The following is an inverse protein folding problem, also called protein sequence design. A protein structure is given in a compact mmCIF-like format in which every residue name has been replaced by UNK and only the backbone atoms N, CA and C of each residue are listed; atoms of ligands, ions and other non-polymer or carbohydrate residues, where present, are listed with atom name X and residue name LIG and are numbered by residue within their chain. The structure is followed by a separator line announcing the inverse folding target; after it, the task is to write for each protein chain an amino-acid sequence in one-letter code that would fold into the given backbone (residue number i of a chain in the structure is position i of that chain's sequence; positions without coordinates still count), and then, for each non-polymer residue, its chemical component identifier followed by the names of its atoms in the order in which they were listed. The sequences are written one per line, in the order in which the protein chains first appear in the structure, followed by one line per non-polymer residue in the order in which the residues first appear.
data_IF_943844134831
#
_entry.id   IF_943844134831
#
_cell.length_a   1.000
_cell.length_b   1.000
_cell.length_c   1.000
_cell.angle_alpha   90.00
_cell.angle_beta   90.00
_cell.angle_gamma   90.00
#
_symmetry.space_group_name_H-M   'P 1'
#
loop_
_entity.id
_entity.type
_entity.pdbx_description
1 polymer ?
#
# COMPACT_ATOMS: atom_id res chain seq x y z
N UNK A 1 9.44 -36.02 -83.41
CA UNK A 1 9.76 -36.68 -82.39
C UNK A 1 8.85 -36.05 -81.67
N UNK A 2 7.67 -36.55 -81.35
CA UNK A 2 6.59 -38.09 -81.15
C UNK A 2 6.98 -37.19 -79.42
N UNK A 3 5.41 -37.42 -78.73
CA UNK A 3 3.96 -37.62 -78.77
C UNK A 3 3.63 -36.96 -77.64
N UNK A 4 2.34 -35.81 -77.99
CA UNK A 4 1.02 -36.22 -77.87
C UNK A 4 0.61 -37.30 -77.39
N UNK A 5 -0.19 -36.89 -75.71
CA UNK A 5 -1.05 -37.83 -75.30
C UNK A 5 -2.31 -36.94 -74.61
N UNK A 6 -3.21 -37.15 -74.74
CA UNK A 6 -4.79 -36.39 -74.25
C UNK A 6 -5.11 -37.33 -73.21
N UNK A 7 -5.55 -36.63 -72.33
CA UNK A 7 -6.62 -37.46 -71.04
C UNK A 7 -7.41 -36.75 -70.35
N UNK A 8 -9.10 -36.56 -71.20
CA UNK A 8 -10.16 -36.34 -70.73
C UNK A 8 -10.34 -36.74 -69.33
N UNK A 9 -11.15 -36.18 -68.55
CA UNK A 9 -12.16 -36.97 -67.42
C UNK A 9 -11.45 -37.01 -66.35
N UNK A 10 -12.50 -36.67 -65.00
CA UNK A 10 -13.56 -36.23 -64.84
C UNK A 10 -13.81 -35.67 -63.64
N UNK A 11 -14.04 -34.43 -63.60
CA UNK A 11 -14.37 -33.79 -62.19
C UNK A 11 -15.71 -34.17 -62.13
N UNK A 12 -15.27 -35.20 -60.33
CA UNK A 12 -16.51 -35.48 -59.92
C UNK A 12 -17.19 -34.12 -59.05
N UNK A 13 -18.70 -33.77 -59.28
CA UNK A 13 -18.99 -32.74 -57.73
C UNK A 13 -18.94 -33.52 -56.31
N UNK A 14 -17.90 -32.80 -56.05
CA UNK A 14 -18.06 -33.11 -54.08
C UNK A 14 -19.17 -32.37 -53.71
N UNK A 15 -20.07 -33.10 -53.22
CA UNK A 15 -21.13 -33.24 -52.55
C UNK A 15 -20.59 -31.35 -51.22
N UNK A 16 -20.67 -30.57 -51.40
CA UNK A 16 -20.96 -29.74 -50.71
C UNK A 16 -22.12 -29.52 -49.47
N UNK A 17 -21.48 -30.82 -48.34
CA UNK A 17 -22.36 -30.72 -47.29
C UNK A 17 -22.14 -29.51 -46.32
N UNK A 18 -23.34 -28.44 -46.81
CA UNK A 18 -23.12 -27.57 -46.25
C UNK A 18 -23.61 -28.09 -44.74
N UNK A 19 -22.35 -28.13 -43.82
CA UNK A 19 -22.89 -28.19 -42.00
C UNK A 19 -23.65 -26.30 -41.78
N UNK A 20 -25.08 -26.20 -41.61
CA UNK A 20 -26.00 -25.27 -41.01
C UNK A 20 -24.88 -24.71 -39.64
N UNK A 21 -23.98 -23.31 -39.93
CA UNK A 21 -23.84 -22.67 -39.03
C UNK A 21 -24.88 -22.32 -38.00
N UNK A 22 -25.03 -23.26 -37.10
CA UNK A 22 -25.62 -22.90 -36.22
C UNK A 22 -25.46 -22.07 -35.09
N UNK A 23 -25.18 -20.46 -35.47
CA UNK A 23 -25.17 -19.52 -34.49
C UNK A 23 -26.06 -19.98 -33.28
N UNK A 24 -25.55 -20.43 -32.62
CA UNK A 24 -26.24 -20.81 -30.81
C UNK A 24 -25.93 -19.32 -30.35
N UNK A 25 -27.29 -18.31 -30.69
CA UNK A 25 -27.09 -17.10 -30.16
C UNK A 25 -27.48 -17.76 -28.69
N UNK A 26 -26.91 -17.98 -28.16
CA UNK A 26 -26.99 -18.29 -26.25
C UNK A 26 -27.54 -17.58 -25.58
N UNK A 27 -28.55 -17.20 -25.22
CA UNK A 27 -29.17 -16.13 -24.45
C UNK A 27 -28.28 -15.53 -23.83
N UNK A 28 -27.58 -14.68 -23.73
CA UNK A 28 -27.11 -13.64 -22.91
C UNK A 28 -27.73 -13.54 -21.11
N UNK A 29 -27.56 -14.30 -20.69
CA UNK A 29 -27.75 -14.61 -19.23
C UNK A 29 -27.70 -13.29 -18.50
N UNK A 30 -28.59 -11.82 -18.72
CA UNK A 30 -28.73 -10.85 -18.82
C UNK A 30 -28.32 -11.25 -17.10
N UNK A 31 -26.76 -10.84 -16.50
CA UNK A 31 -26.34 -11.07 -14.67
C UNK A 31 -27.68 -10.30 -14.36
N UNK A 32 -28.79 -10.89 -13.51
CA UNK A 32 -29.89 -9.98 -12.91
C UNK A 32 -29.07 -8.71 -12.15
N UNK A 33 -28.70 -7.56 -11.91
CA UNK A 33 -27.91 -6.38 -11.26
C UNK A 33 -27.91 -7.22 -9.53
N UNK A 34 -26.89 -7.29 -9.16
CA UNK A 34 -27.16 -7.87 -7.92
C UNK A 34 -27.73 -7.08 -6.65
N UNK A 35 -28.95 -7.17 -6.23
CA UNK A 35 -29.18 -5.98 -5.00
C UNK A 35 -28.41 -5.82 -4.13
N UNK A 36 -27.58 -4.53 -4.15
CA UNK A 36 -26.62 -4.26 -2.73
C UNK A 36 -27.15 -3.70 -2.14
N UNK A 37 -27.11 -5.00 -1.00
CA UNK A 37 -27.69 -4.51 0.22
C UNK A 37 -26.82 -4.10 1.62
N UNK A 38 -27.02 -2.90 1.88
CA UNK A 38 -26.41 -1.74 2.82
C UNK A 38 -26.52 -2.63 4.25
N UNK A 39 -25.29 -2.52 4.60
CA UNK A 39 -25.43 -3.10 6.07
C UNK A 39 -24.77 -2.12 7.04
N UNK A 40 -25.06 -1.62 8.18
CA UNK A 40 -24.70 -0.85 9.42
C UNK A 40 -23.59 -1.99 9.92
N UNK A 41 -22.55 -1.24 10.51
CA UNK A 41 -22.15 -2.10 11.55
C UNK A 41 -21.75 -0.66 12.48
N UNK A 42 -21.77 -1.45 13.68
CA UNK A 42 -21.18 -0.36 14.81
C UNK A 42 -19.72 -0.99 15.85
N UNK A 43 -18.59 -0.20 15.38
CA UNK A 43 -17.93 -0.93 15.95
C UNK A 43 -17.43 -0.09 17.72
N UNK A 44 -17.12 -1.09 18.58
CA UNK A 44 -16.66 -0.21 19.72
C UNK A 44 -15.28 -0.01 19.66
N UNK A 45 -14.76 1.40 19.90
CA UNK A 45 -13.31 1.56 19.96
C UNK A 45 -13.22 2.70 21.36
N UNK A 46 -11.66 2.41 21.95
CA UNK A 46 -11.49 3.20 22.89
C UNK A 46 -10.84 4.47 22.32
N UNK A 47 -11.46 5.13 21.52
CA UNK A 47 -11.13 6.02 20.70
C UNK A 47 -11.54 6.45 18.87
N UNK A 48 -10.81 8.28 18.79
CA UNK A 48 -11.77 7.54 17.09
C UNK A 48 -10.34 7.30 16.12
N UNK A 49 -11.42 6.23 15.23
CA UNK A 49 -10.32 5.65 13.94
C UNK A 49 -9.02 6.35 13.89
N UNK A 50 -7.93 6.57 13.61
CA UNK A 50 -6.81 7.12 12.60
C UNK A 50 -6.96 6.95 11.26
N UNK A 51 -7.37 5.77 11.34
CA UNK A 51 -7.08 5.12 9.95
C UNK A 51 -7.96 3.53 9.55
N UNK A 52 -8.75 3.43 8.58
CA UNK A 52 -9.57 2.00 8.17
C UNK A 52 -8.86 1.48 7.33
N UNK A 53 -8.33 0.64 7.16
CA UNK A 53 -7.90 -0.05 6.26
C UNK A 53 -8.63 -2.01 5.63
N UNK A 54 -10.19 -1.78 5.04
CA UNK A 54 -10.31 -3.16 4.28
C UNK A 54 -9.07 -3.49 3.52
N UNK A 55 -9.17 -5.44 3.91
CA UNK A 55 -8.17 -6.09 3.61
C UNK A 55 -8.65 -7.22 4.01
N UNK A 56 -7.99 -8.58 3.39
CA UNK A 56 -8.13 -9.55 3.91
C UNK A 56 -6.88 -9.93 4.33
N UNK A 57 -7.57 -10.45 5.48
CA UNK A 57 -6.04 -10.34 6.84
C UNK A 57 -6.10 -11.66 7.18
N UNK A 58 -6.73 -12.61 6.87
CA UNK A 58 -6.81 -14.27 7.17
C UNK A 58 -6.54 -15.26 5.69
N UNK A 59 -6.46 -14.46 4.50
CA UNK A 59 -6.37 -15.29 3.68
C UNK A 59 -7.66 -15.81 2.63
N UNK A 60 -8.80 -15.80 3.29
CA UNK A 60 -9.93 -16.48 3.62
C UNK A 60 -10.76 -16.23 2.26
N UNK A 61 -10.57 -14.67 1.07
CA UNK A 61 -10.70 -13.65 0.26
C UNK A 61 -12.11 -13.02 0.60
N UNK A 62 -12.52 -13.12 1.78
CA UNK A 62 -13.39 -12.45 2.70
C UNK A 62 -12.70 -10.93 3.11
N UNK A 63 -13.75 -9.74 2.73
CA UNK A 63 -13.31 -8.31 2.72
C UNK A 63 -13.17 -8.05 4.90
N UNK A 64 -11.98 -8.10 5.02
CA UNK A 64 -11.87 -7.84 6.73
C UNK A 64 -11.42 -6.63 6.98
N UNK A 65 -11.40 -5.82 8.12
CA UNK A 65 -11.28 -4.19 8.48
C UNK A 65 -9.99 -4.69 9.36
N UNK A 66 -8.87 -4.10 9.15
CA UNK A 66 -7.98 -3.42 10.20
C UNK A 66 -8.63 -1.57 10.64
N UNK A 67 -8.52 -1.71 11.91
CA UNK A 67 -8.55 0.04 12.46
C UNK A 67 -7.36 0.23 13.18
N UNK A 68 -6.38 0.83 12.81
CA UNK A 68 -5.82 2.01 13.64
C UNK A 68 -6.75 2.90 14.48
N UNK A 69 -6.22 2.81 15.87
CA UNK A 69 -7.35 4.04 16.83
C UNK A 69 -5.36 4.88 17.48
N UNK A 70 -5.48 5.77 17.75
CA UNK A 70 -4.61 6.43 18.46
C UNK A 70 -5.66 7.86 19.33
N UNK A 71 -4.88 7.26 20.66
CA UNK A 71 -5.74 8.20 21.65
C UNK A 71 -4.31 8.20 23.26
N UNK A 72 -4.59 8.92 23.84
CA UNK A 72 -4.13 9.23 24.64
C UNK A 72 -4.53 8.53 26.25
N UNK A 73 -3.88 8.19 26.70
CA UNK A 73 -4.04 7.70 28.52
C UNK A 73 -3.32 8.06 29.10
N UNK A 74 -4.34 8.81 30.44
CA UNK A 74 -3.34 9.19 31.55
C UNK A 74 -2.54 7.73 32.35
N UNK A 75 -1.81 8.01 32.53
CA UNK A 75 -1.06 6.89 33.28
C UNK A 75 -0.11 7.64 34.22
N UNK A 76 0.77 6.29 35.29
CA UNK A 76 1.49 7.21 36.17
C UNK A 76 2.99 6.80 35.90
N UNK A 77 4.30 7.51 36.20
CA UNK A 77 5.85 7.06 35.78
C UNK A 77 5.92 7.41 37.34
N UNK A 78 6.28 6.34 37.74
CA UNK A 78 7.08 5.64 39.19
C UNK A 78 8.57 5.87 39.27
N UNK A 79 9.11 7.35 39.98
CA UNK A 79 10.83 6.89 40.61
C UNK A 79 10.71 6.87 41.59
N UNK A 80 11.96 5.27 42.01
CA UNK A 80 11.93 4.55 43.07
C UNK A 80 13.52 5.18 43.64
N UNK A 81 13.87 6.05 44.59
CA UNK A 81 15.43 6.52 45.14
C UNK A 81 15.59 6.32 46.55
N UNK A 82 16.85 6.38 47.05
CA UNK A 82 17.15 5.51 48.56
C UNK A 82 17.74 6.89 48.25
N UNK A 83 17.62 7.47 49.72
CA UNK A 83 17.97 8.44 50.87
C UNK A 83 18.11 8.11 51.79
N UNK A 84 19.30 8.05 52.70
CA UNK A 84 19.60 7.98 53.57
C UNK A 84 18.89 6.66 54.59
N UNK A 85 18.65 5.64 54.09
CA UNK A 85 18.32 4.39 54.35
C UNK A 85 16.68 4.51 54.09
N UNK A 86 16.08 5.29 53.24
CA UNK A 86 14.51 5.90 52.75
C UNK A 86 13.96 5.20 51.83
N UNK A 87 13.06 4.37 51.60
CA UNK A 87 12.91 4.43 49.69
C UNK A 87 11.93 5.63 49.46
N UNK A 88 11.70 6.31 48.44
CA UNK A 88 11.01 7.76 47.83
C UNK A 88 10.33 6.68 47.20
N UNK A 89 9.48 6.66 46.77
CA UNK A 89 8.49 6.77 45.59
C UNK A 89 7.91 8.18 44.66
N UNK A 90 8.47 8.56 43.71
CA UNK A 90 7.94 9.85 43.28
C UNK A 90 6.96 9.63 41.90
N UNK A 91 5.86 9.92 42.64
CA UNK A 91 4.49 8.89 41.15
C UNK A 91 3.97 10.38 40.31
N UNK A 92 4.69 10.68 39.25
CA UNK A 92 4.33 11.74 38.66
C UNK A 92 3.75 11.37 37.50
N UNK A 93 2.10 11.71 37.11
CA UNK A 93 1.25 11.85 36.60
C UNK A 93 1.55 12.27 35.21
N UNK A 94 1.26 11.17 34.06
CA UNK A 94 2.20 11.73 32.46
C UNK A 94 0.71 11.62 31.51
N UNK A 95 0.94 11.66 30.05
CA UNK A 95 -0.11 11.54 28.96
C UNK A 95 1.01 10.62 28.76
N UNK A 96 0.59 9.47 27.76
CA UNK A 96 1.01 8.71 26.75
C UNK A 96 -0.01 8.18 25.10
N UNK A 97 0.82 8.42 24.76
CA UNK A 97 0.14 8.07 23.20
C UNK A 97 0.45 6.69 23.29
N UNK A 98 -1.19 6.02 22.93
CA UNK A 98 -1.82 5.08 22.50
C UNK A 98 -1.68 4.62 20.98
N UNK A 99 -1.25 3.76 20.28
CA UNK A 99 -1.92 3.12 19.07
C UNK A 99 -2.03 1.81 19.18
N UNK A 100 -2.86 1.81 18.82
CA UNK A 100 -3.52 -0.16 18.65
C UNK A 100 -3.72 -0.34 17.46
N UNK A 101 -3.49 -1.37 16.89
CA UNK A 101 -4.15 -2.09 15.97
C UNK A 101 -4.88 -2.93 15.93
N UNK A 102 -6.93 -3.03 15.78
CA UNK A 102 -7.49 -4.01 15.80
C UNK A 102 -8.08 -4.56 14.31
N UNK A 103 -8.11 -5.75 14.82
CA UNK A 103 -8.50 -6.39 13.59
C UNK A 103 -9.84 -7.31 13.79
N UNK A 104 -10.71 -6.60 13.23
CA UNK A 104 -12.13 -7.30 12.36
C UNK A 104 -12.12 -7.97 11.43
N UNK A 105 -12.22 -9.10 12.00
CA UNK A 105 -12.53 -10.27 10.53
C UNK A 105 -14.39 -10.10 10.19
N UNK A 106 -14.67 -10.47 8.81
CA UNK A 106 -15.97 -11.11 8.36
C UNK A 106 -16.20 -12.30 9.00
N UNK A 107 -17.56 -12.60 9.69
CA UNK A 107 -18.04 -13.55 9.88
C UNK A 107 -19.21 -14.28 8.52
N UNK A 108 -19.64 -15.73 8.08
CA UNK A 108 -20.12 -16.26 6.76
C UNK A 108 -21.96 -15.52 7.16
N UNK A 109 -22.39 -14.99 8.57
CA UNK A 109 -23.44 -14.80 9.38
C UNK A 109 -23.79 -13.51 8.97
N UNK A 110 -22.84 -12.44 8.45
CA UNK A 110 -22.60 -10.77 9.28
C UNK A 110 -21.86 -10.20 9.67
N UNK A 111 -21.75 -9.27 10.22
CA UNK A 111 -20.82 -8.16 10.29
C UNK A 111 -19.47 -8.57 10.62
N UNK A 112 -18.43 -7.25 10.66
CA UNK A 112 -17.04 -7.55 11.18
C UNK A 112 -17.34 -7.82 13.09
N UNK A 113 -16.30 -8.76 13.27
CA UNK A 113 -16.11 -8.89 14.62
C UNK A 113 -15.20 -8.92 15.45
N UNK A 114 -14.79 -8.22 16.25
CA UNK A 114 -13.26 -8.35 16.79
C UNK A 114 -12.85 -9.11 17.30
N UNK A 115 -11.81 -9.84 16.46
CA UNK A 115 -12.01 -11.34 16.39
C UNK A 115 -10.28 -11.77 17.01
N UNK A 116 -9.43 -10.52 17.07
CA UNK A 116 -7.98 -10.80 18.05
C UNK A 116 -7.96 -9.93 18.99
N UNK A 117 -7.29 -9.97 19.65
CA UNK A 117 -6.57 -8.84 20.61
C UNK A 117 -6.05 -7.77 19.96
N UNK A 118 -5.83 -6.56 20.92
CA UNK A 118 -5.65 -5.22 20.03
C UNK A 118 -4.04 -5.49 19.82
N UNK A 119 -3.04 -4.92 19.31
CA UNK A 119 -1.70 -5.22 18.73
C UNK A 119 -1.56 -3.84 19.25
N UNK A 120 -0.92 -3.59 20.44
CA UNK A 120 0.28 -2.58 20.77
C UNK A 120 1.32 -1.88 19.46
N UNK A 121 1.24 -0.68 18.77
CA UNK A 121 2.12 -0.01 17.44
C UNK A 121 2.31 0.84 18.35
N UNK A 122 2.66 1.53 19.21
CA UNK A 122 2.62 2.66 19.88
C UNK A 122 4.40 3.06 19.53
N UNK A 123 5.36 3.86 18.93
CA UNK A 123 5.89 4.45 18.25
C UNK A 123 6.65 4.01 17.62
N UNK A 124 5.89 2.43 16.49
CA UNK A 124 6.48 1.21 15.84
C UNK A 124 5.91 2.02 14.31
N UNK A 125 4.50 2.18 14.53
CA UNK A 125 3.93 1.78 13.22
C UNK A 125 4.12 3.74 12.60
N UNK A 126 4.43 4.01 11.73
CA UNK A 126 4.59 5.36 10.78
C UNK A 126 3.66 5.39 10.16
N UNK A 127 3.12 4.18 9.23
CA UNK A 127 1.82 4.42 8.43
C UNK A 127 1.82 2.81 7.99
N UNK A 128 0.50 2.75 7.50
CA UNK A 128 -0.13 1.48 7.26
C UNK A 128 -0.93 1.84 5.58
N UNK A 129 -0.57 1.03 4.79
CA UNK A 129 -1.36 0.46 3.95
C UNK A 129 -1.75 -0.49 3.33
N UNK A 130 -2.60 -0.70 2.50
CA UNK A 130 -2.92 -2.37 1.63
C UNK A 130 -1.56 -2.94 1.17
N UNK A 131 -1.48 -4.18 1.60
CA UNK A 131 -0.18 -4.94 0.46
C UNK A 131 -0.17 -5.51 -0.66
N UNK A 132 0.47 -6.21 -1.47
CA UNK A 132 0.20 -7.15 -2.36
C UNK A 132 -0.07 -8.53 -1.65
N UNK A 133 -1.37 -9.26 -2.99
CA UNK A 133 -1.89 -10.27 -2.95
C UNK A 133 -1.52 -11.71 -1.65
N UNK A 134 -1.79 -12.09 -0.67
CA UNK A 134 -1.16 -13.18 -0.04
C UNK A 134 0.45 -12.42 0.88
N UNK A 135 0.75 -11.17 0.97
CA UNK A 135 1.46 -10.37 1.88
C UNK A 135 0.56 -9.56 3.00
N UNK A 136 -0.53 -9.61 2.97
CA UNK A 136 -1.63 -8.60 4.18
C UNK A 136 -1.05 -7.19 3.49
N UNK A 137 -1.82 -6.60 5.24
CA UNK A 137 -1.24 -5.47 4.76
C UNK A 137 0.02 -4.81 5.30
N UNK A 138 0.49 -4.01 4.78
CA UNK A 138 1.73 -3.52 5.00
C UNK A 138 2.29 -2.00 6.31
N UNK A 139 2.74 -1.93 6.87
CA UNK A 139 3.41 -1.63 7.91
C UNK A 139 4.48 -0.47 7.65
N UNK A 140 4.39 0.64 7.49
CA UNK A 140 6.00 1.22 7.56
C UNK A 140 6.30 1.85 9.72
N UNK A 141 7.07 0.99 9.31
CA UNK A 141 8.63 0.90 10.72
C UNK A 141 9.25 1.82 10.74
N UNK A 142 10.18 2.13 11.77
CA UNK A 142 11.69 2.60 11.77
C UNK A 142 12.32 1.98 10.70
N UNK A 143 11.95 0.64 11.56
CA UNK A 143 13.41 -0.63 10.70
C UNK A 143 13.26 -0.62 9.43
N UNK A 144 11.92 -0.45 9.10
CA UNK A 144 11.80 -1.31 7.30
C UNK A 144 10.30 -1.34 7.13
N UNK A 145 9.94 -2.42 6.49
CA UNK A 145 8.50 -2.62 6.24
C UNK A 145 8.51 -3.98 6.45
N UNK A 146 7.19 -4.09 6.88
CA UNK A 146 6.70 -5.46 7.82
C UNK A 146 5.04 -5.56 7.68
N UNK A 147 4.94 -7.04 7.45
CA UNK A 147 3.21 -7.07 7.17
C UNK A 147 2.24 -7.57 8.34
N UNK A 148 0.89 -7.18 8.55
CA UNK A 148 0.43 -7.79 9.54
C UNK A 148 -0.05 -9.21 9.02
N UNK A 149 -0.13 -10.14 9.71
CA UNK A 149 -0.56 -11.33 9.68
C UNK A 149 -0.98 -12.06 10.92
N UNK A 150 -2.09 -13.05 10.75
CA UNK A 150 -3.14 -13.39 11.28
C UNK A 150 -2.24 -15.06 11.96
N UNK A 151 -1.50 -15.00 13.05
CA UNK A 151 -1.30 -16.55 13.30
C UNK A 151 -1.79 -16.89 14.73
N UNK A 152 -1.84 -18.19 14.52
CA UNK A 152 -2.60 -19.29 15.58
C UNK A 152 -1.08 -19.37 16.91
N UNK A 153 -1.34 -18.87 18.06
CA UNK A 153 -0.29 -19.93 19.27
C UNK A 153 -0.43 -21.04 19.18
N UNK A 154 0.50 -21.13 20.53
CA UNK A 154 0.46 -22.96 20.70
C UNK A 154 -1.05 -23.96 20.88
N UNK A 155 -1.76 -22.57 21.49
CA UNK A 155 -3.53 -23.14 21.74
C UNK A 155 -4.18 -23.45 21.07
N UNK A 156 -3.68 -23.02 19.47
CA UNK A 156 -4.63 -22.46 18.20
C UNK A 156 -5.52 -21.38 18.47
N UNK A 157 -5.35 -20.33 19.30
CA UNK A 157 -5.60 -18.83 19.50
C UNK A 157 -5.19 -18.24 18.56
N UNK A 158 -6.07 -17.44 17.42
CA UNK A 158 -5.83 -16.52 16.70
C UNK A 158 -5.05 -14.84 17.29
N UNK A 159 -3.48 -14.57 16.85
CA UNK A 159 -3.42 -13.57 17.06
C UNK A 159 -2.82 -12.64 15.96
N UNK A 160 -2.95 -11.12 16.06
CA UNK A 160 -2.51 -10.45 15.12
C UNK A 160 -1.07 -9.86 15.48
N UNK A 161 -0.09 -10.53 14.57
CA UNK A 161 1.28 -10.01 14.46
C UNK A 161 1.82 -9.35 13.57
N UNK A 162 2.86 -8.46 13.59
CA UNK A 162 3.56 -7.70 12.64
C UNK A 162 5.10 -8.70 12.69
N UNK A 163 4.86 -8.78 11.32
CA UNK A 163 6.55 -9.44 10.57
C UNK A 163 7.30 -8.58 9.93
N UNK A 164 8.24 -8.00 10.00
CA UNK A 164 9.56 -7.95 9.05
C UNK A 164 9.47 -8.19 7.89
N UNK A 165 9.12 -7.65 6.88
CA UNK A 165 9.55 -8.19 5.37
C UNK A 165 11.00 -7.87 4.66
N UNK A 166 11.28 -6.51 4.96
CA UNK A 166 12.74 -6.44 5.24
C UNK A 166 13.03 -5.19 5.89
N UNK A 167 14.40 -4.85 5.87
CA UNK A 167 15.02 -3.82 6.80
C UNK A 167 15.92 -3.08 5.92
N UNK A 168 15.30 -1.57 5.82
CA UNK A 168 15.56 -1.02 4.96
C UNK A 168 15.15 0.77 6.04
N UNK A 169 15.99 1.51 6.23
CA UNK A 169 16.15 2.75 7.44
C UNK A 169 14.92 3.76 6.36
N UNK A 170 13.75 3.84 6.47
CA UNK A 170 12.51 5.00 6.32
C UNK A 170 13.33 6.14 6.19
N UNK A 171 12.99 7.18 5.68
CA UNK A 171 13.10 8.09 6.32
C UNK A 171 12.41 9.19 7.06
N UNK A 172 11.62 8.49 7.45
CA UNK A 172 10.49 9.00 8.78
C UNK A 172 10.91 7.85 10.22
N UNK A 173 12.21 7.38 9.82
CA UNK A 173 12.77 6.79 11.46
C UNK A 173 12.62 7.71 12.35
N UNK A 174 12.75 8.94 12.49
CA UNK A 174 12.97 9.71 13.91
C UNK A 174 11.36 10.58 13.71
N UNK A 175 10.33 10.08 13.13
CA UNK A 175 9.36 10.51 13.12
C UNK A 175 8.36 9.78 13.96
N UNK A 176 7.93 10.30 15.07
CA UNK A 176 6.97 9.93 16.43
C UNK A 176 5.64 9.80 15.83
N UNK A 177 5.27 10.45 14.73
CA UNK A 177 4.20 10.37 13.94
C UNK A 177 3.59 8.86 13.57
N UNK A 178 2.33 9.08 13.41
CA UNK A 178 1.89 8.22 12.61
C UNK A 178 0.68 9.27 11.47
N UNK A 179 1.38 8.70 10.48
CA UNK A 179 0.56 9.61 9.34
C UNK A 179 -0.57 8.41 8.04
N UNK A 180 -1.42 8.35 8.84
CA UNK A 180 -2.55 7.66 8.09
C UNK A 180 -3.00 8.63 6.44
N UNK A 181 -2.98 7.59 5.79
CA UNK A 181 -3.05 7.36 4.14
C UNK A 181 -1.89 7.87 3.78
N UNK A 182 -0.91 7.79 3.98
CA UNK A 182 0.53 7.76 3.48
C UNK A 182 0.26 6.37 2.03
N UNK A 183 0.34 7.32 1.05
CA UNK A 183 0.50 6.59 -0.33
C UNK A 183 1.83 5.70 -0.40
N UNK A 184 1.49 4.15 0.45
CA UNK A 184 2.75 3.62 0.26
C UNK A 184 2.89 2.53 -0.97
N UNK A 185 1.18 2.44 -1.66
CA UNK A 185 0.90 1.28 -2.44
C UNK A 185 0.24 1.69 -3.58
N UNK A 186 0.29 1.75 -4.65
CA UNK A 186 -0.14 1.52 -5.70
C UNK A 186 0.37 0.69 -7.07
N UNK A 187 -0.38 0.06 -7.72
CA UNK A 187 0.03 -0.52 -9.45
C UNK A 187 1.06 0.11 -9.93
N UNK A 188 2.20 0.06 -9.97
CA UNK A 188 3.16 0.69 -10.60
C UNK A 188 3.72 0.41 -12.12
N UNK A 189 3.29 -0.93 -12.19
CA UNK A 189 3.99 -1.56 -13.78
C UNK A 189 3.22 -2.26 -14.21
N UNK A 190 1.82 -1.70 -14.19
CA UNK A 190 0.84 -2.03 -14.59
C UNK A 190 0.32 -3.57 -14.91
N UNK A 191 0.73 -4.35 -13.58
CA UNK A 191 0.57 -5.96 -13.82
C UNK A 191 -0.86 -6.39 -12.61
N UNK A 192 -1.54 -5.65 -12.32
CA UNK A 192 -2.66 -5.53 -11.60
C UNK A 192 -2.04 -5.87 -10.07
N UNK A 193 -0.94 -5.63 -9.30
CA UNK A 193 -0.51 -6.35 -8.26
C UNK A 193 -0.04 -5.15 -7.85
N UNK A 194 -0.18 -4.46 -6.04
CA UNK A 194 0.24 -3.50 -5.19
C UNK A 194 1.95 -3.60 -5.44
N UNK A 195 2.78 -2.38 -5.89
CA UNK A 195 3.81 -2.74 -5.40
C UNK A 195 3.89 -1.23 -4.25
N UNK A 196 5.25 -1.55 -3.78
CA UNK A 196 5.21 -0.68 -2.76
C UNK A 196 6.38 0.66 -3.41
N UNK A 197 5.70 1.60 -2.83
CA UNK A 197 6.41 3.10 -3.43
C UNK A 197 7.45 3.37 -1.60
N UNK A 198 8.40 3.32 -1.12
CA UNK A 198 9.35 3.09 0.04
C UNK A 198 9.52 4.50 0.36
N UNK A 199 9.36 5.01 1.01
CA UNK A 199 10.18 6.60 2.06
C UNK A 199 11.86 6.62 2.74
N UNK A 200 12.16 5.33 1.58
CA UNK A 200 13.92 5.51 2.17
C UNK A 200 14.37 6.46 2.33
N UNK A 201 15.48 6.30 3.66
CA UNK A 201 16.29 7.09 3.90
C UNK A 201 17.60 7.88 2.58
N UNK A 202 17.50 7.35 1.55
CA UNK A 202 18.28 8.08 0.39
C UNK A 202 17.63 8.74 -0.54
N UNK A 203 16.15 8.69 -0.59
CA UNK A 203 14.94 9.07 -1.51
C UNK A 203 13.79 8.12 -1.70
N UNK A 204 13.05 8.23 -2.85
CA UNK A 204 11.77 7.15 -2.63
C UNK A 204 12.62 5.93 -3.37
N UNK A 205 12.24 4.39 -3.28
CA UNK A 205 12.32 3.35 -3.65
C UNK A 205 11.53 2.34 -3.90
N UNK A 206 11.55 2.01 -4.64
CA UNK A 206 10.33 0.87 -5.32
C UNK A 206 10.66 -0.33 -5.23
N UNK A 207 9.50 -0.95 -5.38
CA UNK A 207 9.86 -2.76 -4.96
C UNK A 207 8.40 -3.01 -5.37
N UNK A 208 8.41 -3.82 -6.53
CA UNK A 208 7.76 -4.52 -7.42
C UNK A 208 7.59 -5.24 -6.60
N UNK A 209 5.99 -5.91 -6.67
CA UNK A 209 5.41 -7.21 -6.43
C UNK A 209 5.68 -8.09 -7.52
N UNK A 210 5.64 -9.71 -7.21
CA UNK A 210 6.06 -10.74 -8.14
C UNK A 210 5.28 -11.93 -7.46
N UNK A 211 4.81 -12.83 -8.43
CA UNK A 211 3.74 -13.77 -7.65
C UNK A 211 3.24 -13.34 -6.31
N UNK A 212 2.91 -12.01 -5.67
CA UNK A 212 1.57 -11.75 -4.97
C UNK A 212 2.78 -11.27 -3.76
N UNK A 213 4.14 -11.30 -4.28
CA UNK A 213 5.57 -10.86 -3.01
C UNK A 213 5.99 -10.19 -2.99
N UNK A 214 6.21 -8.96 -2.09
CA UNK A 214 7.07 -7.88 -2.45
C UNK A 214 8.46 -8.41 -2.62
N UNK A 215 9.16 -7.93 -3.74
CA UNK A 215 10.76 -8.07 -3.84
C UNK A 215 11.36 -7.15 -2.46
N UNK A 216 12.51 -8.08 -2.28
CA UNK A 216 13.07 -7.56 -1.01
C UNK A 216 14.54 -6.60 -1.19
N UNK A 217 14.64 -6.32 -2.24
CA UNK A 217 15.46 -5.51 -2.81
C UNK A 217 14.56 -4.46 -3.65
N UNK A 218 15.45 -3.35 -3.77
CA UNK A 218 14.64 -2.11 -4.45
C UNK A 218 14.54 -2.01 -5.91
N UNK A 219 13.73 -2.25 -6.93
CA UNK A 219 13.76 -2.49 -8.24
C UNK A 219 14.53 -1.21 -8.85
N UNK A 220 14.04 0.27 -7.84
CA UNK A 220 14.28 1.25 -8.73
C UNK A 220 14.60 2.12 -7.62
N UNK A 221 15.35 3.19 -6.91
CA UNK A 221 15.44 4.55 -6.54
C UNK A 221 15.27 5.94 -7.04
N UNK A 222 14.69 6.67 -6.83
CA UNK A 222 14.25 7.90 -7.04
C UNK A 222 14.44 9.01 -5.76
N UNK A 223 16.12 9.39 -6.65
CA UNK A 223 16.28 10.62 -5.66
C UNK A 223 15.44 11.69 -5.51
N UNK A 224 14.98 11.58 -4.31
CA UNK A 224 14.03 13.60 -3.90
C UNK A 224 15.52 14.48 -3.72
N UNK A 225 14.88 15.03 -4.34
CA UNK A 225 15.88 16.60 -4.14
C UNK A 225 15.22 16.96 -2.52
N UNK A 226 16.51 16.16 -1.15
CA UNK A 226 15.80 16.38 -0.25
C UNK A 226 16.54 17.66 0.35
N UNK A 227 16.21 18.70 0.21
CA UNK A 227 16.81 19.89 0.72
C UNK A 227 16.89 19.47 2.66
N UNK A 228 18.38 19.48 2.42
CA UNK A 228 18.55 19.74 3.98
C UNK A 228 18.47 21.22 4.00
N UNK A 229 17.67 21.47 4.18
CA UNK A 229 17.20 23.37 4.86
C UNK A 229 18.32 23.11 6.28
N UNK A 230 19.13 24.05 6.68
CA UNK A 230 19.77 23.94 7.75
C UNK A 230 19.23 25.40 8.37
N UNK A 231 18.30 25.00 9.17
CA UNK A 231 17.58 26.46 9.68
C UNK A 231 17.89 26.74 10.82
N UNK A 232 18.74 27.53 11.15
CA UNK A 232 19.13 27.87 12.71
C UNK A 232 20.34 26.83 13.03
N UNK A 233 20.53 26.08 12.74
CA UNK A 233 21.52 24.60 13.19
C UNK A 233 20.54 23.63 13.52
N UNK A 234 19.52 23.58 12.74
CA UNK A 234 17.98 22.99 12.83
C UNK A 234 18.59 21.99 11.31
N UNK A 235 18.58 20.31 11.21
CA UNK A 235 18.68 20.20 9.97
C UNK A 235 16.95 19.57 9.51
N UNK A 236 16.22 20.34 9.07
CA UNK A 236 15.33 19.78 8.66
C UNK A 236 15.44 18.97 7.11
N UNK A 237 14.66 17.77 7.00
CA UNK A 237 14.42 16.92 5.82
C UNK A 237 13.36 16.70 5.51
N UNK A 238 13.28 17.68 4.48
CA UNK A 238 11.87 17.56 3.48
C UNK A 238 11.84 16.31 2.47
N UNK A 239 10.83 15.59 3.10
CA UNK A 239 10.77 14.37 1.93
C UNK A 239 9.25 14.56 1.14
N UNK A 240 9.17 15.22 0.00
CA UNK A 240 8.49 15.52 -0.63
C UNK A 240 7.81 13.56 -0.96
N UNK A 241 6.99 12.67 -0.72
CA UNK A 241 6.47 12.08 -1.40
C UNK A 241 5.72 12.69 -2.30
N UNK A 242 6.05 11.61 -3.92
CA UNK A 242 5.12 11.58 -5.09
C UNK A 242 3.72 11.42 -4.91
N UNK A 243 2.46 11.91 -5.11
CA UNK A 243 1.46 11.59 -5.61
C UNK A 243 1.50 11.20 -6.78
N UNK A 244 0.91 9.93 -6.84
CA UNK A 244 0.49 8.02 -7.51
C UNK A 244 -0.49 8.67 -8.30
N UNK A 245 -0.68 9.06 -9.60
CA UNK A 245 -2.32 8.87 -10.47
C UNK A 245 -1.57 8.43 -12.12
N UNK A 246 -2.71 7.64 -12.67
CA UNK A 246 -2.69 7.40 -14.03
C UNK A 246 -2.85 9.05 -14.45
N UNK A 247 -2.09 9.95 -15.08
CA UNK A 247 -2.33 11.04 -15.51
C UNK A 247 -2.58 11.30 -17.53
N UNK A 248 -2.09 10.20 -18.01
CA UNK A 248 -2.29 9.95 -19.42
C UNK A 248 -3.71 9.04 -19.99
N UNK A 249 -4.14 8.21 -18.70
CA UNK A 249 -5.11 7.36 -19.49
C UNK A 249 -4.69 5.37 -19.72
N UNK A 250 -3.49 5.92 -19.68
CA UNK A 250 -2.71 4.29 -20.18
C UNK A 250 -2.55 3.22 -19.34
N UNK A 251 -3.60 2.86 -17.75
CA UNK A 251 -3.88 2.19 -17.12
C UNK A 251 -2.64 2.03 -16.30
N UNK A 252 -1.33 2.85 -16.60
CA UNK A 252 -0.38 2.44 -15.63
C UNK A 252 0.16 3.91 -14.97
N UNK A 253 0.26 3.64 -13.45
CA UNK A 253 0.07 4.94 -12.50
C UNK A 253 1.06 5.50 -12.75
N UNK A 254 1.58 7.49 -12.44
CA UNK A 254 2.45 7.73 -12.64
C UNK A 254 2.66 8.38 -11.09
N UNK A 255 4.20 8.96 -11.19
CA UNK A 255 4.64 9.44 -9.96
C UNK A 255 4.42 11.13 -10.07
N UNK A 256 3.92 12.21 -9.55
CA UNK A 256 4.25 13.69 -9.50
C UNK A 256 4.82 13.92 -8.85
N UNK A 257 6.04 14.66 -8.62
CA UNK A 257 7.18 15.33 -7.92
C UNK A 257 7.18 16.47 -7.70
N UNK A 258 6.29 17.45 -6.48
CA UNK A 258 6.12 18.32 -6.43
C UNK A 258 7.68 18.96 -5.99
N UNK A 259 8.09 19.99 -6.90
CA UNK A 259 9.67 20.50 -6.71
C UNK A 259 9.91 21.99 -5.85
N UNK A 260 10.00 21.89 -4.69
CA UNK A 260 10.41 23.10 -3.94
C UNK A 260 10.89 24.35 -5.02
N UNK A 261 10.62 25.29 -5.34
CA UNK A 261 11.24 26.06 -6.11
C UNK A 261 12.14 27.56 -4.80
N UNK A 262 13.27 27.07 -4.67
CA UNK A 262 13.92 28.48 -3.76
C UNK A 262 14.30 29.57 -4.71
N UNK A 263 13.43 30.23 -4.27
CA UNK A 263 13.52 31.97 -5.35
C UNK A 263 14.06 32.97 -3.89
N UNK A 264 15.06 33.52 -3.63
CA UNK A 264 15.76 33.91 -3.10
C UNK A 264 15.87 33.64 -1.55
N UNK A 265 15.87 32.81 -0.74
CA UNK A 265 15.85 31.96 0.33
C UNK A 265 14.59 31.98 1.61
N UNK A 266 13.56 32.53 0.73
CA UNK A 266 11.97 32.31 1.31
C UNK A 266 11.86 31.04 0.15
N UNK A 267 11.10 30.17 0.94
CA UNK A 267 10.39 29.06 0.14
C UNK A 267 9.13 29.50 -0.34
N UNK A 268 8.81 29.73 -1.86
CA UNK A 268 7.64 30.39 -2.06
C UNK A 268 6.65 28.70 -2.38
N UNK A 269 5.64 28.61 -3.08
CA UNK A 269 4.96 27.99 -3.52
C UNK A 269 5.47 27.37 -4.71
N UNK A 270 5.26 25.56 -4.69
CA UNK A 270 5.36 24.51 -5.63
C UNK A 270 5.71 24.95 -7.40
N UNK A 271 6.31 25.85 -7.73
CA UNK A 271 5.76 26.23 -9.06
C UNK A 271 6.03 25.01 -10.16
N UNK A 272 7.12 24.58 -9.90
CA UNK A 272 7.28 23.20 -11.13
C UNK A 272 6.68 21.75 -10.76
N UNK A 273 6.17 20.92 -11.06
CA UNK A 273 6.24 19.44 -11.27
C UNK A 273 6.82 18.82 -12.26
N UNK A 274 7.66 17.81 -11.51
CA UNK A 274 8.05 16.71 -11.94
C UNK A 274 7.46 15.39 -12.62
N UNK A 275 6.74 15.28 -13.88
CA UNK A 275 6.26 13.53 -13.88
C UNK A 275 7.44 12.61 -14.48
N UNK A 276 7.13 11.88 -13.36
CA UNK A 276 8.02 10.57 -13.48
C UNK A 276 6.41 9.34 -13.86
N UNK A 277 7.23 9.30 -15.24
CA UNK A 277 5.73 8.33 -15.66
C UNK A 277 5.83 6.66 -15.52
N UNK A 278 4.83 6.25 -15.70
CA UNK A 278 4.68 4.61 -15.14
C UNK A 278 5.69 3.73 -15.72
N UNK A 279 5.82 2.85 -15.16
CA UNK A 279 6.97 1.71 -15.73
C UNK A 279 6.74 0.90 -16.92
N UNK A 280 5.25 0.61 -16.74
CA UNK A 280 4.62 -0.40 -17.82
C UNK A 280 5.24 -1.77 -17.94
N UNK A 281 4.61 -2.52 -18.22
CA UNK A 281 5.15 -4.38 -18.10
C UNK A 281 6.78 -3.74 -19.13
N UNK A 282 7.67 -3.67 -17.63
CA UNK A 282 9.10 -4.82 -17.47
C UNK A 282 9.77 -3.66 -18.03
N UNK A 283 9.97 -2.15 -17.47
CA UNK A 283 10.92 -0.61 -17.71
C UNK A 283 11.02 -0.30 -15.98
N UNK A 284 12.08 0.14 -16.23
CA UNK A 284 12.85 1.22 -14.89
C UNK A 284 12.21 2.63 -15.16
N UNK A 285 12.10 3.30 -13.89
CA UNK A 285 11.56 4.32 -14.23
C UNK A 285 12.18 5.38 -14.93
N UNK A 286 12.21 5.97 -15.86
CA UNK A 286 13.35 7.08 -16.21
C UNK A 286 13.23 7.88 -15.66
N UNK A 287 14.26 9.19 -15.75
CA UNK A 287 14.19 10.55 -15.42
C UNK A 287 12.83 11.03 -15.49
N UNK A 288 12.71 11.87 -14.49
CA UNK A 288 11.07 12.67 -15.51
C UNK A 288 11.14 13.53 -16.66
N UNK A 289 10.39 13.26 -17.29
CA UNK A 289 11.10 13.47 -18.62
C UNK A 289 9.93 14.79 -19.06
N UNK A 290 8.85 15.30 -18.28
CA UNK A 290 8.06 16.32 -18.15
C UNK A 290 8.80 17.21 -16.89
N UNK A 291 8.71 18.89 -17.33
CA UNK A 291 8.84 19.66 -16.62
C UNK A 291 7.47 20.71 -16.91
N UNK A 292 6.54 20.81 -16.14
CA UNK A 292 5.65 21.42 -16.42
C UNK A 292 5.38 22.80 -15.05
N UNK A 293 5.58 23.61 -15.61
CA UNK A 293 6.07 24.93 -15.05
C UNK A 293 4.35 25.74 -14.97
N UNK A 294 3.93 25.84 -13.56
CA UNK A 294 2.57 27.21 -13.41
C UNK A 294 3.26 28.62 -14.27
N UNK A 295 3.09 28.84 -15.34
CA UNK A 295 3.30 30.63 -15.37
C UNK A 295 1.80 31.13 -14.81
N UNK A 296 1.71 32.10 -13.98
CA UNK A 296 1.49 33.19 -13.32
C UNK A 296 1.51 34.58 -13.88
#
# INVERSE_FOLDING_TARGET
MDRCHRLTSRIRPWLLLGLPLFVLCAPSLARQPATLSYHSVQLELPGPPAQLLPCDLDGDGSGDLLVVVAYTTWDRVTFDRVEEAMMITDVVPALFDRREVRAFLTTPQGPFDLALEPLDVSGRLRALAPGPEGTGPLALTPEGVAGFAVVRDESGTPRLVIRPLFDAPTALAAAEVFLPNLPLTADLDGDDHLDLLFPGAGGVEIYLSRDGSLETSPTSHLEVPADRVENAGVKLRRLPLPSVSDLDGDGTVDLLHPTPETVGGEMDEARELLVSRGLGANESFREPEWNIRSGI
#
